data_IF_219645274433
#
_entry.id   IF_219645274433
#
_cell.length_a   1.000
_cell.length_b   1.000
_cell.length_c   1.000
_cell.angle_alpha   90.00
_cell.angle_beta   90.00
_cell.angle_gamma   90.00
#
_symmetry.space_group_name_H-M   'P 1'
#
loop_
_entity.id
_entity.type
_entity.pdbx_description
1 polymer ?
#
# COMPACT_ATOMS: atom_id res chain seq x y z
N UNK A 1 25.90 -36.94 15.56
CA UNK A 1 25.73 -35.37 15.25
C UNK A 1 25.64 -34.91 14.02
N UNK A 2 26.70 -35.36 13.59
CA UNK A 2 27.29 -35.50 12.16
C UNK A 2 26.81 -35.62 10.99
N UNK A 3 25.97 -37.01 11.62
CA UNK A 3 24.87 -37.13 10.15
C UNK A 3 23.61 -36.73 9.97
N UNK A 4 23.32 -36.56 11.62
CA UNK A 4 21.88 -35.19 11.42
C UNK A 4 21.64 -34.11 11.26
N UNK A 5 23.15 -33.49 10.77
CA UNK A 5 23.49 -32.11 10.53
C UNK A 5 23.43 -32.29 8.98
N UNK A 6 24.39 -33.17 7.98
CA UNK A 6 24.32 -33.47 7.11
C UNK A 6 23.07 -34.41 6.18
N UNK A 7 21.74 -34.83 7.21
CA UNK A 7 20.81 -35.07 6.55
C UNK A 7 19.72 -33.40 6.62
N UNK A 8 20.10 -32.74 7.41
CA UNK A 8 19.45 -31.36 7.29
C UNK A 8 19.72 -30.81 6.80
N UNK A 9 21.13 -30.59 6.07
CA UNK A 9 21.58 -29.53 4.90
C UNK A 9 21.29 -30.38 3.74
N UNK A 10 21.18 -31.61 3.25
CA UNK A 10 20.78 -32.29 2.18
C UNK A 10 19.38 -31.64 2.09
N UNK A 11 18.46 -31.81 2.63
CA UNK A 11 16.88 -31.47 3.20
C UNK A 11 16.45 -29.99 2.85
N UNK A 12 17.55 -29.24 3.08
CA UNK A 12 17.47 -27.35 3.17
C UNK A 12 17.68 -27.61 1.66
N UNK A 13 19.02 -28.05 1.00
CA UNK A 13 19.29 -28.10 -0.75
C UNK A 13 17.99 -28.31 -1.71
N UNK A 14 17.39 -29.80 -1.03
CA UNK A 14 16.35 -30.37 -1.76
C UNK A 14 15.31 -29.56 -2.01
N UNK A 15 14.88 -28.60 -0.59
CA UNK A 15 13.58 -27.57 -0.63
C UNK A 15 13.72 -26.41 -1.26
N UNK A 16 15.25 -26.01 -1.20
CA UNK A 16 15.63 -24.71 -1.99
C UNK A 16 15.73 -25.15 -3.39
N UNK A 17 16.00 -25.94 -3.88
CA UNK A 17 16.03 -26.70 -5.02
C UNK A 17 14.64 -26.36 -6.05
N UNK A 18 13.57 -27.19 -5.17
CA UNK A 18 12.49 -27.20 -5.40
C UNK A 18 11.55 -25.82 -5.28
N UNK A 19 12.05 -25.10 -4.12
CA UNK A 19 11.52 -23.84 -4.14
C UNK A 19 11.76 -22.99 -5.51
N UNK A 20 12.82 -23.25 -6.26
CA UNK A 20 13.72 -22.16 -7.01
C UNK A 20 13.18 -22.98 -8.48
N UNK A 21 12.86 -24.07 -8.42
CA UNK A 21 12.02 -25.18 -9.57
C UNK A 21 10.33 -24.21 -9.62
N UNK A 22 9.23 -23.88 -8.45
CA UNK A 22 8.62 -23.51 -8.46
C UNK A 22 8.51 -21.47 -8.68
N UNK A 23 9.67 -21.13 -8.58
CA UNK A 23 9.72 -19.85 -8.93
C UNK A 23 9.88 -19.97 -10.14
N UNK A 24 10.40 -20.78 -11.03
CA UNK A 24 10.32 -20.61 -12.59
C UNK A 24 8.71 -20.52 -13.18
N UNK A 25 7.96 -21.43 -12.40
CA UNK A 25 6.63 -21.25 -12.99
C UNK A 25 5.82 -20.20 -12.20
N UNK A 26 6.13 -19.71 -11.22
CA UNK A 26 5.76 -18.19 -10.67
C UNK A 26 5.36 -16.96 -11.80
N UNK A 27 3.92 -16.97 -12.06
CA UNK A 27 3.53 -16.19 -12.94
C UNK A 27 3.46 -14.38 -12.73
N UNK A 28 4.32 -14.29 -12.97
CA UNK A 28 5.01 -12.66 -13.19
C UNK A 28 3.49 -11.70 -12.86
N UNK A 29 3.73 -10.74 -11.64
CA UNK A 29 2.62 -9.99 -11.49
C UNK A 29 2.67 -8.54 -12.30
N UNK A 30 2.13 -9.20 -13.96
CA UNK A 30 2.24 -7.86 -15.08
C UNK A 30 1.01 -6.83 -14.46
N UNK A 31 1.12 -5.79 -15.11
CA UNK A 31 0.59 -4.71 -14.81
C UNK A 31 -1.25 -5.27 -15.33
N UNK A 32 -1.56 -5.73 -15.97
CA UNK A 32 -2.29 -6.42 -16.36
C UNK A 32 -3.02 -7.27 -15.52
N UNK A 33 -2.37 -8.17 -15.14
CA UNK A 33 -2.83 -9.25 -13.78
C UNK A 33 -3.05 -8.33 -12.53
N UNK A 34 -1.99 -7.30 -12.40
CA UNK A 34 -2.18 -6.32 -11.15
C UNK A 34 -3.76 -5.82 -11.06
N UNK A 35 -3.74 -5.71 -11.82
CA UNK A 35 -5.95 -4.86 -12.61
C UNK A 35 -7.00 -5.73 -12.12
N UNK A 36 -6.51 -7.29 -12.53
CA UNK A 36 -7.40 -8.36 -12.40
C UNK A 36 -7.36 -8.56 -10.91
N UNK A 37 -6.56 -8.98 -10.32
CA UNK A 37 -6.55 -9.24 -8.33
C UNK A 37 -7.05 -8.12 -7.55
N UNK A 38 -6.43 -7.04 -7.73
CA UNK A 38 -6.99 -6.01 -7.17
C UNK A 38 -8.59 -6.04 -6.92
N UNK A 39 -9.35 -6.21 -8.67
CA UNK A 39 -10.53 -6.15 -8.74
C UNK A 39 -11.36 -6.75 -8.00
N UNK A 40 -11.02 -7.85 -8.11
CA UNK A 40 -11.57 -9.50 -7.11
C UNK A 40 -11.64 -9.15 -5.81
N UNK A 41 -10.41 -8.49 -5.15
CA UNK A 41 -10.45 -8.32 -3.68
C UNK A 41 -11.54 -6.82 -3.41
N UNK A 42 -11.76 -5.73 -4.13
CA UNK A 42 -12.33 -5.12 -3.74
C UNK A 42 -13.41 -4.15 -4.10
N UNK A 43 -14.31 -5.34 -4.78
CA UNK A 43 -15.87 -5.80 -5.35
C UNK A 43 -16.79 -5.88 -4.38
N UNK A 44 -16.56 -6.67 -3.35
CA UNK A 44 -16.90 -7.11 -2.11
C UNK A 44 -18.23 -6.11 -1.70
N UNK A 45 -17.79 -4.66 -1.84
CA UNK A 45 -19.10 -3.57 -1.59
C UNK A 45 -18.64 -2.56 -0.42
N UNK A 46 -18.44 -1.33 -0.89
CA UNK A 46 -17.94 -0.32 0.80
C UNK A 46 -18.61 -0.81 2.09
N UNK A 47 -19.78 -0.84 2.05
CA UNK A 47 -20.64 -1.44 3.27
C UNK A 47 -19.69 -2.28 4.20
N UNK A 48 -18.91 -3.49 4.35
CA UNK A 48 -18.34 -3.93 4.61
C UNK A 48 -17.25 -3.19 5.31
N UNK A 49 -16.50 -2.39 4.47
CA UNK A 49 -15.28 -2.03 4.02
C UNK A 49 -15.36 -0.65 5.37
N UNK A 50 -16.71 0.16 5.51
CA UNK A 50 -17.08 1.15 6.24
C UNK A 50 -17.24 0.42 8.03
N UNK A 51 -17.95 -0.66 8.01
CA UNK A 51 -18.23 -0.63 8.98
C UNK A 51 -16.84 -1.74 9.94
N UNK A 52 -15.78 -2.31 9.16
CA UNK A 52 -14.01 -2.50 9.64
C UNK A 52 -13.45 -1.86 9.69
N UNK A 53 -13.03 -0.78 8.87
CA UNK A 53 -12.03 0.12 9.24
C UNK A 53 -12.11 1.23 9.57
N UNK A 54 -13.50 1.77 9.78
CA UNK A 54 -14.41 3.16 10.14
C UNK A 54 -13.64 4.77 9.51
N UNK A 55 -13.99 5.71 9.37
CA UNK A 55 -14.47 7.16 8.79
C UNK A 55 -12.96 6.75 7.88
N UNK A 56 -12.33 6.60 8.32
CA UNK A 56 -11.02 6.68 7.24
C UNK A 56 -10.68 5.73 6.04
N UNK A 57 -11.22 4.50 6.29
CA UNK A 57 -11.61 3.75 5.23
C UNK A 57 -9.93 2.85 5.04
N UNK A 58 -9.01 3.09 5.89
CA UNK A 58 -7.56 2.49 5.92
C UNK A 58 -7.46 1.53 5.99
N UNK A 59 -7.23 0.34 5.25
CA UNK A 59 -7.38 -1.12 5.23
C UNK A 59 -5.48 -1.59 5.46
N UNK A 60 -4.93 -0.83 6.64
CA UNK A 60 -3.35 -1.28 7.19
C UNK A 60 -3.31 -1.24 8.27
N UNK A 61 -2.62 -1.57 9.06
CA UNK A 61 -2.66 -1.49 10.93
C UNK A 61 -2.96 -0.06 11.00
N UNK A 62 -3.36 0.00 12.16
CA UNK A 62 -3.63 1.28 13.15
C UNK A 62 -2.39 1.53 13.84
N UNK A 63 -2.09 2.58 14.44
CA UNK A 63 -1.09 2.65 15.63
C UNK A 63 -2.11 3.05 16.64
N UNK A 64 -1.78 2.04 17.79
CA UNK A 64 -2.05 1.82 19.21
C UNK A 64 -1.07 2.06 20.05
N UNK A 65 -0.99 3.39 20.55
CA UNK A 65 0.49 4.07 21.20
C UNK A 65 -0.56 3.72 23.06
N UNK A 66 -1.58 3.80 23.25
CA UNK A 66 -2.83 3.33 24.56
C UNK A 66 -3.45 2.53 24.38
N UNK A 67 -3.65 1.64 25.52
CA UNK A 67 -4.77 0.39 25.48
C UNK A 67 -6.01 1.33 24.89
N UNK A 68 -6.39 1.99 25.35
CA UNK A 68 -8.25 2.90 25.10
C UNK A 68 -8.29 3.33 24.15
N UNK A 69 -7.29 3.66 22.98
CA UNK A 69 -7.79 4.58 22.25
C UNK A 69 -8.83 3.93 21.29
N UNK A 70 -9.57 4.70 20.28
CA UNK A 70 -10.97 4.12 19.71
C UNK A 70 -9.88 4.11 18.05
N UNK A 71 -10.18 3.28 17.41
CA UNK A 71 -9.65 2.59 15.85
C UNK A 71 -9.41 3.97 15.08
N UNK A 72 -10.43 5.08 15.01
CA UNK A 72 -10.60 6.25 14.26
C UNK A 72 -9.11 7.04 14.86
N UNK A 73 -9.21 6.93 16.28
CA UNK A 73 -7.87 7.68 16.73
C UNK A 73 -6.54 6.97 16.18
N UNK A 74 -6.42 5.82 16.86
CA UNK A 74 -5.40 4.79 16.18
C UNK A 74 -4.89 4.90 14.68
N UNK A 75 -5.40 5.37 14.02
CA UNK A 75 -5.06 5.35 12.63
C UNK A 75 -4.95 6.74 12.03
N UNK A 76 -5.44 7.90 12.58
CA UNK A 76 -4.81 9.43 12.77
C UNK A 76 -4.03 9.13 13.37
N UNK A 77 -3.55 8.61 14.30
CA UNK A 77 -1.99 8.36 14.84
C UNK A 77 -1.11 7.93 14.07
N UNK A 78 -1.66 6.92 14.06
CA UNK A 78 -0.82 6.31 12.06
C UNK A 78 -0.19 7.68 11.49
N UNK A 79 -1.67 8.28 10.63
CA UNK A 79 -1.07 9.18 9.05
C UNK A 79 -0.38 10.05 9.99
N UNK A 80 -0.57 10.78 11.22
CA UNK A 80 0.59 11.59 12.02
C UNK A 80 2.32 11.06 11.95
N UNK A 81 2.36 9.87 12.30
CA UNK A 81 3.57 9.41 12.66
C UNK A 81 4.33 8.84 11.08
N UNK A 82 3.27 8.45 10.20
CA UNK A 82 4.05 8.59 8.73
C UNK A 82 4.72 10.24 8.19
N UNK A 83 3.54 10.82 8.22
CA UNK A 83 3.62 12.84 7.72
C UNK A 83 5.09 13.21 8.86
N UNK A 84 5.32 12.33 9.93
CA UNK A 84 6.44 12.83 10.87
C UNK A 84 7.52 12.13 10.28
N UNK A 85 7.53 11.09 9.41
CA UNK A 85 8.84 10.12 9.06
C UNK A 85 9.22 10.85 7.95
N UNK A 86 7.88 11.30 6.61
CA UNK A 86 8.57 11.86 5.78
C UNK A 86 8.69 13.92 5.81
N UNK A 87 8.94 14.02 6.99
CA UNK A 87 9.35 15.69 7.04
C UNK A 87 9.16 16.61 5.57
N UNK A 88 7.64 16.60 5.86
CA UNK A 88 6.47 17.55 5.25
C UNK A 88 6.81 19.00 5.43
N UNK A 89 6.65 19.97 4.55
CA UNK A 89 6.59 21.22 4.73
C UNK A 89 5.96 21.24 3.50
N UNK A 90 5.13 22.52 3.70
CA UNK A 90 4.01 23.45 2.79
C UNK A 90 4.87 23.19 1.31
N UNK A 91 3.83 23.30 0.36
CA UNK A 91 4.04 22.99 -0.70
C UNK A 91 4.43 21.86 -1.55
N UNK A 92 5.10 21.31 -0.95
CA UNK A 92 6.13 19.60 -0.84
C UNK A 92 5.26 18.76 -2.14
N UNK A 93 5.75 18.01 -3.45
CA UNK A 93 4.61 17.22 -3.74
C UNK A 93 4.75 15.78 -3.40
N UNK A 94 4.33 15.35 -3.20
CA UNK A 94 3.96 13.67 -2.61
C UNK A 94 3.25 12.85 -3.63
N UNK A 95 3.94 11.69 -3.56
CA UNK A 95 3.35 10.74 -3.96
C UNK A 95 3.25 9.40 -3.62
N UNK A 96 1.86 8.98 -3.11
CA UNK A 96 1.47 7.68 -2.41
C UNK A 96 0.94 6.84 -3.33
N UNK A 97 1.84 6.01 -3.54
CA UNK A 97 1.76 4.28 -4.20
C UNK A 97 0.49 3.64 -3.55
N UNK A 98 -0.39 3.49 -4.32
CA UNK A 98 -1.46 2.59 -3.36
C UNK A 98 -2.20 3.12 -2.50
N UNK A 99 -2.39 4.69 -2.96
CA UNK A 99 -3.24 5.02 -1.73
C UNK A 99 -4.78 4.99 -1.11
N UNK A 100 -4.92 3.51 -1.56
CA UNK A 100 -6.17 2.97 -1.10
C UNK A 100 -7.90 4.08 -1.55
N UNK A 101 -8.74 4.54 -0.31
CA UNK A 101 -9.78 4.93 -0.34
C UNK A 101 -9.38 6.59 -0.20
N UNK A 102 -7.64 6.70 -0.18
CA UNK A 102 -7.23 8.04 -0.05
C UNK A 102 -7.47 9.20 1.14
N UNK A 103 -7.68 8.31 1.93
CA UNK A 103 -7.46 8.94 3.24
C UNK A 103 -6.44 9.87 3.87
N UNK A 104 -5.54 8.87 3.26
CA UNK A 104 -3.83 9.54 4.09
C UNK A 104 -3.86 10.89 2.94
N UNK A 105 -3.82 10.50 1.77
CA UNK A 105 -3.90 11.71 1.03
C UNK A 105 -4.08 12.74 1.31
N UNK A 106 -5.59 12.73 1.61
CA UNK A 106 -6.50 13.56 2.01
C UNK A 106 -5.88 14.38 3.74
N UNK A 107 -5.57 13.76 4.38
CA UNK A 107 -5.01 13.51 5.68
C UNK A 107 -3.67 14.89 5.41
N UNK A 108 -2.90 14.13 4.83
CA UNK A 108 -1.68 15.17 4.40
C UNK A 108 -1.44 16.83 3.70
N UNK A 109 -2.80 16.25 2.86
CA UNK A 109 -2.82 17.88 1.67
C UNK A 109 -3.66 18.39 2.95
N UNK A 110 -4.57 18.54 3.83
CA UNK A 110 -5.27 18.81 4.84
C UNK A 110 -4.75 19.50 5.89
N UNK A 111 -3.70 18.97 6.21
CA UNK A 111 -3.04 19.27 7.78
C UNK A 111 -1.54 19.74 7.83
N UNK A 112 -0.85 19.58 6.21
CA UNK A 112 0.52 19.33 6.04
C UNK A 112 0.59 20.58 4.76
N UNK A 113 -0.50 21.10 3.82
CA UNK A 113 -0.72 22.08 2.68
C UNK A 113 0.13 21.66 1.91
N UNK A 114 0.53 20.32 1.63
CA UNK A 114 1.24 19.73 0.57
C UNK A 114 0.54 19.54 -0.72
N UNK A 115 1.06 19.12 -1.71
CA UNK A 115 -0.31 18.66 -2.92
C UNK A 115 0.33 16.86 -2.99
N UNK A 116 -0.55 16.09 -2.72
CA UNK A 116 -0.90 14.58 -2.96
C UNK A 116 -1.07 14.16 -4.39
N UNK A 117 -0.67 13.16 -5.12
CA UNK A 117 -0.75 12.51 -5.77
C UNK A 117 -0.64 10.79 -5.27
N UNK A 118 -1.81 10.51 -5.49
CA UNK A 118 -2.48 9.26 -5.17
C UNK A 118 -2.63 7.99 -6.37
N UNK A 119 -2.26 6.83 -6.24
CA UNK A 119 -2.53 5.83 -7.19
C UNK A 119 -2.94 4.75 -6.83
N UNK A 120 -3.85 4.30 -7.66
CA UNK A 120 -4.82 3.08 -7.21
C UNK A 120 -5.27 2.73 -8.52
N UNK A 121 -5.29 0.89 -8.36
CA UNK A 121 -5.37 0.53 -9.53
C UNK A 121 -6.74 -0.11 -9.32
N UNK A 122 -7.74 0.10 -8.01
CA UNK A 122 -9.09 0.13 -7.93
C UNK A 122 -9.84 1.34 -8.16
N UNK A 123 -11.11 0.81 -9.56
CA UNK A 123 -12.06 2.06 -9.65
C UNK A 123 -13.16 2.09 -8.24
N UNK A 124 -13.53 1.55 -7.41
CA UNK A 124 -14.24 1.57 -6.51
C UNK A 124 -13.25 2.44 -5.14
N UNK A 125 -12.26 2.03 -4.99
CA UNK A 125 -11.36 3.55 -4.36
C UNK A 125 -11.46 4.38 -4.73
N UNK A 126 -11.16 4.69 -6.16
CA UNK A 126 -11.00 5.81 -6.64
C UNK A 126 -12.20 6.79 -6.73
N UNK A 127 -12.96 6.38 -6.97
CA UNK A 127 -14.62 6.85 -6.73
C UNK A 127 -14.91 7.16 -5.74
N UNK A 128 -15.02 6.75 -4.57
CA UNK A 128 -14.73 6.51 -3.04
C UNK A 128 -13.91 7.90 -2.29
N UNK A 129 -12.53 8.26 -2.85
CA UNK A 129 -11.55 9.08 -2.36
C UNK A 129 -11.98 10.59 -3.12
N UNK A 130 -12.43 10.23 -4.42
CA UNK A 130 -13.05 11.28 -5.03
C UNK A 130 -14.32 11.85 -4.69
N UNK A 131 -14.93 11.47 -3.70
CA UNK A 131 -16.33 11.58 -3.39
C UNK A 131 -15.83 11.91 -1.65
N UNK A 132 -14.98 11.37 -1.11
CA UNK A 132 -15.48 11.63 0.04
C UNK A 132 -14.28 12.21 0.99
N UNK A 133 -12.90 12.43 -0.11
CA UNK A 133 -11.63 12.38 0.36
C UNK A 133 -10.91 13.72 -0.87
N UNK A 134 -11.88 14.12 -1.24
CA UNK A 134 -11.50 15.01 -2.18
C UNK A 134 -11.14 16.56 -1.82
N UNK A 135 -9.81 17.07 -1.96
CA UNK A 135 -9.29 18.31 -1.81
C UNK A 135 -8.39 19.18 -2.87
N UNK A 136 -8.58 20.36 -3.24
CA UNK A 136 -7.50 21.12 -4.03
C UNK A 136 -6.60 20.64 -4.19
N UNK A 137 -5.58 20.19 -3.22
CA UNK A 137 -4.43 19.32 -3.56
C UNK A 137 -4.18 18.24 -3.23
N UNK A 138 -5.60 17.46 -3.80
CA UNK A 138 -5.25 15.89 -3.62
C UNK A 138 -5.62 15.70 -5.36
N UNK A 139 -4.99 14.68 -5.65
CA UNK A 139 -5.01 13.99 -7.18
C UNK A 139 -4.72 12.71 -6.91
N UNK A 140 -6.43 12.06 -7.40
CA UNK A 140 -6.50 10.23 -7.11
C UNK A 140 -6.08 9.83 -8.81
N UNK A 141 -4.83 9.32 -9.30
CA UNK A 141 -4.84 8.45 -10.42
C UNK A 141 -5.53 6.87 -10.27
N UNK A 142 -6.30 6.82 -11.31
CA UNK A 142 -6.35 5.33 -11.44
C UNK A 142 -5.46 4.78 -12.83
N UNK A 143 -4.07 3.96 -12.20
CA UNK A 143 -3.31 3.99 -12.86
C UNK A 143 -2.53 2.83 -12.15
N UNK A 144 -1.49 2.12 -12.41
CA UNK A 144 -0.13 1.52 -12.34
C UNK A 144 0.55 2.53 -12.25
N UNK A 145 1.46 2.33 -10.91
CA UNK A 145 2.48 3.21 -9.92
C UNK A 145 3.69 3.58 -11.19
N UNK A 146 3.51 2.50 -12.02
CA UNK A 146 4.74 2.14 -12.95
C UNK A 146 5.00 3.11 -14.11
N UNK A 147 3.76 3.65 -14.62
CA UNK A 147 3.20 4.68 -15.29
C UNK A 147 3.19 5.91 -14.96
N UNK A 148 3.72 6.01 -13.87
CA UNK A 148 3.82 7.21 -13.12
C UNK A 148 4.62 8.08 -13.43
N UNK A 149 4.59 9.57 -14.43
CA UNK A 149 5.53 10.32 -14.72
C UNK A 149 5.61 11.57 -13.42
N UNK A 150 7.05 12.27 -13.86
CA UNK A 150 7.50 13.16 -12.95
C UNK A 150 8.52 13.57 -11.85
N UNK A 151 8.52 13.91 -11.50
CA UNK A 151 9.28 14.07 -10.18
C UNK A 151 8.40 14.38 -8.72
N UNK A 152 8.80 13.81 -7.80
CA UNK A 152 8.25 14.17 -6.24
C UNK A 152 9.15 14.26 -5.15
N UNK A 153 8.61 15.32 -4.57
CA UNK A 153 9.84 15.54 -3.37
C UNK A 153 9.73 14.69 -1.88
N UNK A 154 8.90 13.92 -2.17
CA UNK A 154 8.58 12.57 -0.84
C UNK A 154 7.85 11.78 -1.76
N UNK A 155 8.06 10.44 -1.56
CA UNK A 155 7.24 8.94 -2.03
C UNK A 155 7.05 7.97 -0.70
N UNK A 156 5.68 7.66 -0.66
CA UNK A 156 5.33 6.96 0.21
C UNK A 156 4.52 5.66 -0.28
N UNK A 157 4.79 4.37 0.60
CA UNK A 157 3.48 3.33 0.12
C UNK A 157 3.24 3.03 1.71
N UNK A 158 2.15 2.47 2.17
CA UNK A 158 1.87 1.41 3.27
C UNK A 158 0.86 0.26 2.67
N UNK A 159 1.13 -0.50 3.06
CA UNK A 159 0.63 -1.87 2.66
C UNK A 159 0.69 -2.01 0.84
N UNK A 160 1.43 -1.98 0.57
CA UNK A 160 1.56 -2.38 -1.24
C UNK A 160 2.66 -3.79 -1.09
N UNK A 161 3.81 -3.61 -0.38
CA UNK A 161 5.22 -4.77 -0.75
C UNK A 161 4.42 -6.32 -0.92
N UNK A 162 3.22 -6.36 0.10
CA UNK A 162 2.97 -8.02 -0.02
C UNK A 162 2.04 -8.31 -1.43
N UNK A 163 1.78 -7.21 -1.96
CA UNK A 163 0.82 -7.19 -3.28
C UNK A 163 1.96 -7.40 -4.47
N UNK A 164 3.01 -6.80 -4.33
CA UNK A 164 4.03 -6.35 -5.77
C UNK A 164 4.55 -7.72 -6.11
N UNK A 165 5.09 -8.59 -5.56
CA UNK A 165 5.51 -9.62 -5.58
C UNK A 165 7.15 -9.45 -5.32
N UNK A 166 7.99 -10.37 -4.84
CA UNK A 166 9.43 -10.03 -4.69
C UNK A 166 10.43 -10.22 -5.95
N UNK A 167 9.73 -10.44 -7.16
CA UNK A 167 10.72 -10.35 -8.60
C UNK A 167 10.68 -9.21 -8.60
N UNK A 168 9.71 -8.49 -8.16
CA UNK A 168 9.38 -7.11 -8.74
C UNK A 168 10.19 -5.61 -8.11
N UNK A 169 10.55 -6.31 -6.89
CA UNK A 169 11.11 -5.58 -5.40
C UNK A 169 12.21 -4.72 -6.19
N UNK A 170 13.22 -5.24 -7.21
CA UNK A 170 14.09 -3.89 -7.55
C UNK A 170 13.46 -3.54 -8.65
N UNK A 171 12.49 -2.95 -9.16
CA UNK A 171 11.61 -2.23 -9.89
C UNK A 171 10.83 -1.28 -9.14
N UNK A 172 10.62 -1.77 -7.94
CA UNK A 172 9.83 -0.64 -7.16
C UNK A 172 10.92 0.46 -6.40
N UNK A 173 11.96 -0.20 -5.84
CA UNK A 173 13.07 0.71 -4.95
C UNK A 173 13.57 0.85 -6.22
#
# INVERSE_FOLDING_TARGET
>A
ILDKLKKNSMTLLINNSFIGLLDIFKIKNTVDKSKDNIKHHYDIGNDLYDKMLGKTMQYTCAYYNEPDISLDEAQTRKMSLVAKKLNLTEGLEVLDIGCGFGAMAHFLAKNYKVKVTGVTLSENQKKYADKHFSHANVNIILDDYRNVKGKFDRVYSVGILEHIGRENYPEYY
#
